data_IF_498552835208
#
_entry.id   IF_498552835208
#
_cell.length_a   1.000
_cell.length_b   1.000
_cell.length_c   1.000
_cell.angle_alpha   90.00
_cell.angle_beta   90.00
_cell.angle_gamma   90.00
#
_symmetry.space_group_name_H-M   'P 1'
#
loop_
_entity.id
_entity.type
_entity.pdbx_description
1 polymer ?
#
# COMPACT_ATOMS: atom_id res chain seq x y z
N UNK A 1 24.28 3.63 37.72
CA UNK A 1 25.09 4.33 39.27
C UNK A 1 25.52 5.60 38.64
N UNK A 2 25.52 7.20 38.51
CA UNK A 2 25.09 8.10 38.85
C UNK A 2 24.26 9.25 39.00
N UNK A 3 24.20 9.05 40.14
CA UNK A 3 22.51 10.33 40.57
C UNK A 3 23.38 11.46 40.75
N UNK A 4 23.00 11.96 39.89
CA UNK A 4 22.69 13.57 39.95
C UNK A 4 21.80 14.50 40.34
N UNK A 5 21.77 14.69 41.47
CA UNK A 5 21.18 15.27 42.16
C UNK A 5 20.84 16.69 41.15
N UNK A 6 19.91 17.08 40.89
CA UNK A 6 19.83 18.81 39.92
C UNK A 6 18.58 18.88 41.26
N UNK A 7 18.81 20.24 42.05
CA UNK A 7 17.85 20.96 42.57
C UNK A 7 16.69 21.28 41.50
N UNK A 8 15.50 20.58 41.57
CA UNK A 8 14.14 21.24 41.04
C UNK A 8 14.10 22.29 41.89
N UNK A 9 14.29 24.05 41.58
CA UNK A 9 14.00 24.76 41.68
C UNK A 9 12.16 24.80 41.74
N UNK A 10 11.79 24.65 42.42
CA UNK A 10 10.46 24.85 42.28
C UNK A 10 9.68 25.90 41.30
N UNK A 11 9.74 26.06 39.98
CA UNK A 11 8.35 26.38 39.35
C UNK A 11 7.19 26.86 39.58
N UNK A 12 6.53 27.97 40.32
CA UNK A 12 4.85 27.51 40.16
C UNK A 12 4.47 27.45 39.11
N UNK A 13 3.07 26.38 39.33
CA UNK A 13 2.52 25.77 38.40
C UNK A 13 1.49 26.69 36.78
N UNK A 14 2.45 27.89 37.20
CA UNK A 14 1.28 28.82 36.25
C UNK A 14 2.48 29.50 35.24
N UNK A 15 2.16 29.30 33.98
CA UNK A 15 2.87 29.92 32.68
C UNK A 15 4.34 30.55 32.79
N UNK A 16 4.94 29.83 33.58
CA UNK A 16 6.79 30.01 33.53
C UNK A 16 7.78 28.97 33.46
N UNK A 17 6.99 27.43 32.40
CA UNK A 17 7.86 26.52 32.30
C UNK A 17 8.71 26.79 30.96
N UNK A 18 7.55 27.56 30.02
CA UNK A 18 8.44 28.38 28.89
C UNK A 18 9.54 29.15 28.70
N UNK A 19 9.24 30.29 29.58
CA UNK A 19 9.96 31.61 29.88
C UNK A 19 10.90 31.06 30.69
N UNK A 20 10.95 30.28 31.92
CA UNK A 20 12.08 29.27 32.61
C UNK A 20 13.73 28.78 31.55
N UNK A 21 12.55 27.72 30.87
CA UNK A 21 13.55 27.21 29.39
C UNK A 21 14.11 27.75 28.77
N UNK A 22 13.68 29.16 28.46
CA UNK A 22 14.36 29.80 27.26
C UNK A 22 15.42 30.98 27.79
N UNK A 23 15.06 30.82 29.51
CA UNK A 23 16.29 31.92 29.66
C UNK A 23 17.36 30.91 30.31
N UNK A 24 17.07 29.74 30.64
CA UNK A 24 18.13 28.67 31.39
C UNK A 24 19.22 27.80 29.83
N UNK A 25 18.65 28.46 28.72
CA UNK A 25 19.10 28.48 27.25
C UNK A 25 19.72 29.16 26.63
N UNK A 26 19.65 30.73 27.22
CA UNK A 26 19.82 32.26 27.08
C UNK A 26 18.95 32.43 25.92
N UNK A 27 17.94 31.95 25.43
CA UNK A 27 17.27 32.24 23.93
C UNK A 27 16.32 32.86 24.17
N UNK A 28 16.08 33.94 25.38
CA UNK A 28 14.74 34.23 25.80
C UNK A 28 14.92 35.57 24.73
N UNK A 29 15.47 36.32 24.98
CA UNK A 29 16.05 37.71 23.75
C UNK A 29 15.49 37.23 22.58
N UNK A 30 16.19 36.30 21.90
CA UNK A 30 15.78 35.84 20.59
C UNK A 30 14.40 35.73 20.46
N UNK A 31 13.54 34.98 21.08
CA UNK A 31 12.36 34.82 21.31
C UNK A 31 11.86 35.89 21.51
N UNK A 32 12.10 37.42 21.95
CA UNK A 32 11.28 38.20 22.23
C UNK A 32 10.94 39.24 23.36
N UNK A 33 11.68 38.50 24.02
CA UNK A 33 11.75 38.33 25.81
C UNK A 33 10.85 37.86 26.55
N UNK A 34 10.91 38.18 27.49
CA UNK A 34 9.94 37.82 28.78
C UNK A 34 8.64 37.99 28.83
N UNK A 35 8.00 39.48 28.08
CA UNK A 35 7.12 39.99 27.54
C UNK A 35 6.40 39.57 26.90
N UNK A 36 7.05 39.11 25.49
CA UNK A 36 6.53 38.22 24.55
C UNK A 36 6.26 37.29 24.72
N UNK A 37 6.62 36.28 25.59
CA UNK A 37 6.27 34.88 25.74
C UNK A 37 4.89 35.39 26.68
N UNK A 38 4.86 36.14 27.48
CA UNK A 38 4.16 35.91 28.55
C UNK A 38 2.60 37.19 27.54
N UNK A 39 2.57 37.65 26.52
CA UNK A 39 1.86 37.96 25.66
C UNK A 39 1.04 36.50 24.93
N UNK A 40 2.27 35.74 24.33
CA UNK A 40 1.72 34.30 23.50
C UNK A 40 0.75 33.78 24.74
N UNK A 41 0.93 33.51 25.98
CA UNK A 41 0.22 32.63 27.21
C UNK A 41 -0.89 32.86 26.96
N UNK A 42 -1.41 34.51 26.96
CA UNK A 42 -2.80 35.08 27.12
C UNK A 42 -3.14 35.39 25.97
N UNK A 43 -2.74 34.68 24.60
CA UNK A 43 -3.42 34.99 23.32
C UNK A 43 -3.63 32.90 23.17
N UNK A 44 -3.47 32.31 23.87
CA UNK A 44 -3.83 30.55 23.76
C UNK A 44 -5.02 30.72 24.76
N UNK A 45 -6.05 30.90 23.60
CA UNK A 45 -7.74 30.38 24.25
C UNK A 45 -7.65 28.94 24.69
N UNK A 46 -8.40 28.39 25.70
CA UNK A 46 -8.66 27.47 26.47
C UNK A 46 -8.07 26.34 25.73
N UNK A 47 -7.77 25.25 26.56
CA UNK A 47 -7.27 23.51 26.25
C UNK A 47 -8.23 23.02 25.19
N UNK A 48 -9.38 23.51 25.62
CA UNK A 48 -10.38 23.13 24.39
C UNK A 48 -10.35 23.07 22.70
N UNK A 49 -9.21 24.11 22.16
CA UNK A 49 -8.56 23.82 21.08
C UNK A 49 -7.38 23.01 20.57
N UNK A 50 -7.04 22.86 21.64
CA UNK A 50 -5.48 21.63 21.81
C UNK A 50 -5.30 21.09 20.22
N UNK A 51 -6.55 20.11 19.98
CA UNK A 51 -6.30 19.50 18.89
C UNK A 51 -6.34 20.15 17.44
N UNK A 52 -7.13 21.37 17.72
CA UNK A 52 -7.40 22.31 16.33
C UNK A 52 -6.22 22.74 16.29
N UNK A 53 -5.55 23.23 16.83
CA UNK A 53 -4.07 24.18 17.28
C UNK A 53 -3.34 22.79 16.56
N UNK A 54 -2.69 21.98 16.86
CA UNK A 54 -1.78 20.69 16.81
C UNK A 54 -1.88 20.08 15.49
N UNK A 55 -3.54 20.07 14.75
CA UNK A 55 -3.66 19.80 13.29
C UNK A 55 -3.13 20.70 12.59
N UNK A 56 -3.14 22.53 12.79
CA UNK A 56 -2.97 23.52 11.86
C UNK A 56 -1.64 22.86 11.96
N UNK A 57 -0.88 22.96 12.92
CA UNK A 57 0.75 22.80 13.11
C UNK A 57 1.20 21.99 11.77
N UNK A 58 0.35 20.55 12.15
CA UNK A 58 0.76 19.60 11.51
C UNK A 58 0.55 20.17 9.31
N UNK A 59 -0.02 20.75 9.61
CA UNK A 59 -0.95 20.92 7.94
C UNK A 59 0.14 22.10 7.67
N UNK A 60 0.64 23.20 8.28
CA UNK A 60 1.77 23.96 8.16
C UNK A 60 3.11 23.31 7.81
N UNK A 61 3.79 22.55 8.83
CA UNK A 61 4.89 21.52 8.54
C UNK A 61 4.82 20.98 7.22
N UNK A 62 3.72 20.20 6.33
CA UNK A 62 3.51 19.12 5.96
C UNK A 62 3.85 20.23 4.31
N UNK A 63 2.89 20.96 4.45
CA UNK A 63 3.11 22.51 3.73
C UNK A 63 4.94 23.11 3.41
N UNK A 64 5.30 23.15 4.31
CA UNK A 64 6.82 23.30 4.46
C UNK A 64 7.43 21.98 3.91
N UNK A 65 7.33 20.89 3.86
CA UNK A 65 8.15 19.85 3.31
C UNK A 65 7.54 19.69 1.71
N UNK A 66 6.56 20.48 1.57
CA UNK A 66 6.48 19.92 0.12
C UNK A 66 6.96 21.26 -0.54
N UNK A 67 7.19 22.21 0.26
CA UNK A 67 7.69 23.29 -0.95
C UNK A 67 8.96 23.16 -0.60
N UNK A 68 9.96 22.86 0.50
CA UNK A 68 11.59 22.40 0.53
C UNK A 68 11.82 21.32 -0.72
N UNK A 69 11.01 20.02 -0.68
CA UNK A 69 10.90 18.84 -1.92
C UNK A 69 10.72 19.65 -2.92
N UNK A 70 9.37 20.28 -3.47
CA UNK A 70 9.81 20.92 -4.82
C UNK A 70 10.80 21.51 -4.91
N UNK A 71 11.08 22.41 -4.61
CA UNK A 71 12.46 23.32 -4.74
C UNK A 71 13.60 22.19 -4.69
N UNK A 72 14.02 21.57 -4.02
CA UNK A 72 15.09 20.30 -4.84
C UNK A 72 15.11 19.60 -5.79
N UNK A 73 13.35 19.13 -5.96
CA UNK A 73 13.11 18.77 -7.36
C UNK A 73 13.62 19.62 -8.59
N UNK A 74 13.21 20.74 -8.20
CA UNK A 74 13.47 22.35 -9.39
C UNK A 74 15.28 22.43 -9.62
N UNK A 75 15.50 22.34 -8.50
CA UNK A 75 16.87 22.91 -8.37
C UNK A 75 17.45 21.23 -9.00
N UNK A 76 17.52 19.95 -8.74
CA UNK A 76 17.58 18.97 -9.66
C UNK A 76 17.45 18.68 -11.14
N UNK A 77 16.40 19.38 -11.07
CA UNK A 77 15.69 19.22 -12.64
C UNK A 77 16.50 20.01 -14.18
N UNK A 78 17.51 21.56 -13.24
CA UNK A 78 18.36 22.30 -13.86
C UNK A 78 19.36 21.94 -13.51
N UNK A 79 19.85 20.94 -13.26
CA UNK A 79 21.28 19.89 -13.09
C UNK A 79 21.57 18.72 -14.46
N UNK A 80 22.24 19.98 -16.31
CA UNK A 80 22.11 18.70 -17.18
C UNK A 80 22.73 17.35 -16.77
N UNK A 81 23.50 16.79 -15.46
CA UNK A 81 23.94 15.75 -15.60
C UNK A 81 23.19 14.65 -14.62
N UNK A 82 22.01 15.11 -13.84
CA UNK A 82 20.87 14.26 -13.44
C UNK A 82 20.34 13.39 -14.83
N UNK A 83 20.15 11.80 -14.45
CA UNK A 83 18.95 11.34 -15.06
C UNK A 83 18.11 11.56 -14.91
N UNK A 84 16.96 11.66 -16.02
CA UNK A 84 15.53 12.08 -15.76
C UNK A 84 14.96 10.93 -14.98
N UNK A 85 15.09 9.90 -15.18
CA UNK A 85 14.84 8.42 -14.52
C UNK A 85 15.23 8.65 -12.73
N UNK A 86 16.30 8.61 -12.43
CA UNK A 86 16.85 8.79 -11.27
C UNK A 86 16.12 10.29 -10.55
N UNK A 87 15.91 11.39 -11.29
CA UNK A 87 15.05 11.89 -10.22
C UNK A 87 13.46 12.42 -10.13
N UNK A 88 12.88 11.11 -10.94
CA UNK A 88 11.55 11.01 -11.43
C UNK A 88 11.60 10.14 -9.73
N UNK A 89 11.99 9.20 -9.70
CA UNK A 89 12.50 7.96 -8.63
C UNK A 89 12.57 8.61 -7.38
N UNK A 90 13.72 9.81 -7.11
CA UNK A 90 13.75 10.66 -6.09
C UNK A 90 12.95 11.75 -5.80
N UNK A 91 12.23 12.07 -6.68
CA UNK A 91 10.89 13.10 -6.40
C UNK A 91 9.87 11.98 -5.65
N UNK A 92 9.30 10.50 -6.18
CA UNK A 92 8.31 9.96 -5.74
C UNK A 92 8.87 9.62 -4.61
N UNK A 93 10.03 9.47 -3.72
CA UNK A 93 10.28 8.82 -2.86
C UNK A 93 10.17 9.78 -1.75
N UNK A 94 10.95 11.28 -1.70
CA UNK A 94 10.63 12.39 -1.13
C UNK A 94 8.98 12.54 -0.98
N UNK A 95 8.25 12.94 -1.82
CA UNK A 95 6.96 13.03 -1.41
C UNK A 95 6.24 11.69 -0.93
N UNK A 96 6.10 10.99 -1.04
CA UNK A 96 5.87 9.35 -0.54
C UNK A 96 6.64 9.29 1.22
N UNK A 97 7.52 10.19 1.54
CA UNK A 97 7.58 9.99 2.67
C UNK A 97 7.11 10.99 3.49
N UNK A 98 6.62 12.14 2.96
CA UNK A 98 5.93 13.14 3.48
C UNK A 98 4.71 12.86 3.67
N UNK A 99 3.77 11.49 2.89
CA UNK A 99 2.61 11.26 2.83
C UNK A 99 2.63 10.28 4.39
N UNK A 100 4.11 8.87 4.15
CA UNK A 100 4.03 8.27 5.09
C UNK A 100 3.75 8.81 6.85
N UNK A 101 5.00 9.57 6.20
CA UNK A 101 5.09 10.00 7.84
C UNK A 101 4.17 11.14 8.93
N UNK A 102 3.04 11.72 7.84
CA UNK A 102 1.78 12.19 8.31
C UNK A 102 0.74 11.22 8.65
N UNK A 103 1.13 9.34 8.07
CA UNK A 103 0.07 8.88 8.56
C UNK A 103 0.43 7.85 9.31
N UNK A 104 1.28 8.19 10.34
CA UNK A 104 1.25 7.61 11.68
C UNK A 104 0.67 6.70 12.44
N UNK A 105 0.04 5.67 12.08
CA UNK A 105 -1.26 5.51 12.99
C UNK A 105 -1.09 5.96 14.35
N UNK A 106 -1.63 6.29 14.81
CA UNK A 106 -1.74 6.40 16.29
C UNK A 106 -1.76 4.70 17.11
N UNK A 107 -0.97 4.34 17.96
CA UNK A 107 -1.03 3.65 18.73
C UNK A 107 -2.54 3.43 19.30
N UNK A 108 -3.27 2.83 18.92
CA UNK A 108 -4.44 2.17 18.88
C UNK A 108 -4.69 1.55 20.67
N UNK A 109 -5.88 2.02 21.57
CA UNK A 109 -5.66 1.26 22.66
C UNK A 109 -6.04 0.23 22.36
N UNK A 110 -5.91 -1.41 23.02
CA UNK A 110 -6.37 -2.74 22.92
C UNK A 110 -7.81 -2.51 22.94
N UNK A 111 -7.79 -2.06 24.49
CA UNK A 111 -9.61 -2.18 24.32
C UNK A 111 -10.88 -1.64 23.35
N UNK A 112 -9.89 -0.75 22.20
CA UNK A 112 -10.76 -0.55 21.28
C UNK A 112 -10.38 -1.74 20.34
N UNK A 113 -9.08 -2.15 19.82
CA UNK A 113 -9.15 -2.96 19.01
C UNK A 113 -9.77 -4.20 18.84
N UNK A 114 -9.84 -4.86 19.96
CA UNK A 114 -11.08 -5.73 20.65
C UNK A 114 -12.11 -5.30 20.44
N UNK A 115 -13.16 -4.32 20.27
CA UNK A 115 -14.22 -3.67 20.36
C UNK A 115 -14.05 -4.28 18.87
N UNK A 116 -13.29 -3.75 18.11
CA UNK A 116 -13.42 -3.64 16.86
C UNK A 116 -13.40 -5.17 15.80
N UNK A 117 -12.92 -6.14 16.50
CA UNK A 117 -12.35 -7.47 15.65
C UNK A 117 -14.04 -8.14 16.72
N UNK A 118 -14.35 -8.05 18.01
CA UNK A 118 -15.75 -8.95 18.28
C UNK A 118 -16.79 -8.14 16.86
N UNK A 119 -16.87 -7.05 17.03
CA UNK A 119 -17.77 -6.96 15.99
C UNK A 119 -17.91 -7.41 14.60
N UNK A 120 -16.34 -7.63 13.89
CA UNK A 120 -15.74 -8.44 13.02
C UNK A 120 -16.64 -9.77 12.90
N UNK A 121 -16.51 -10.44 14.20
CA UNK A 121 -16.29 -11.85 14.50
C UNK A 121 -18.28 -12.44 14.68
N UNK A 122 -18.69 -11.32 15.36
CA UNK A 122 -20.10 -11.23 15.43
C UNK A 122 -20.42 -11.19 13.59
N UNK A 123 -20.64 -10.20 12.78
CA UNK A 123 -20.99 -10.25 11.51
C UNK A 123 -20.09 -11.42 10.99
N UNK A 124 -19.11 -12.25 11.23
CA UNK A 124 -18.61 -13.47 10.58
C UNK A 124 -19.33 -14.64 10.69
N UNK A 125 -20.09 -14.87 12.16
CA UNK A 125 -20.91 -15.83 12.52
C UNK A 125 -22.40 -16.10 12.22
N UNK A 126 -23.09 -14.30 11.05
CA UNK A 126 -24.14 -14.36 11.06
C UNK A 126 -24.48 -15.09 9.51
N UNK A 127 -23.24 -14.34 8.98
CA UNK A 127 -22.51 -14.55 7.26
C UNK A 127 -22.50 -16.48 6.97
N UNK A 128 -23.61 -16.71 6.91
CA UNK A 128 -23.26 -18.33 6.62
C UNK A 128 -23.10 -19.14 5.68
N UNK A 129 -22.82 -18.21 4.52
CA UNK A 129 -22.91 -18.91 3.28
C UNK A 129 -21.52 -19.03 2.47
N UNK A 130 -20.63 -18.97 3.26
CA UNK A 130 -19.11 -18.98 2.96
C UNK A 130 -17.95 -18.69 4.17
N UNK A 131 -17.74 -19.86 5.07
CA UNK A 131 -16.70 -19.14 5.81
C UNK A 131 -15.39 -19.10 5.60
N UNK A 132 -15.13 -18.28 4.44
CA UNK A 132 -14.02 -17.44 3.81
C UNK A 132 -14.02 -15.97 4.08
N UNK A 133 -13.00 -15.19 4.98
CA UNK A 133 -12.98 -13.89 5.15
C UNK A 133 -12.20 -13.54 4.44
N UNK A 134 -11.33 -13.86 3.85
CA UNK A 134 -10.18 -13.44 2.52
C UNK A 134 -10.48 -13.44 1.24
N UNK A 135 -9.81 -13.95 0.62
CA UNK A 135 -9.85 -13.70 -1.20
C UNK A 135 -9.94 -15.19 -1.45
N UNK A 136 -10.66 -15.80 -2.00
CA UNK A 136 -10.69 -17.61 -2.18
C UNK A 136 -9.86 -17.85 -2.75
N UNK A 137 -9.22 -18.77 -2.48
CA UNK A 137 -8.20 -19.53 -3.82
C UNK A 137 -8.84 -20.17 -4.87
N UNK A 138 -10.27 -20.58 -4.70
CA UNK A 138 -10.71 -21.23 -5.58
C UNK A 138 -9.85 -22.91 -5.21
N UNK A 139 -9.57 -23.11 -4.33
CA UNK A 139 -9.06 -24.91 -4.17
C UNK A 139 -10.13 -25.03 -2.57
N UNK A 140 -10.86 -26.07 -2.78
CA UNK A 140 -11.55 -26.00 -1.71
C UNK A 140 -10.81 -26.65 -0.64
N UNK A 141 -9.84 -27.56 -0.37
CA UNK A 141 -9.12 -27.88 0.52
C UNK A 141 -8.28 -26.55 1.24
N UNK A 142 -7.85 -25.97 0.23
CA UNK A 142 -6.97 -24.80 0.65
C UNK A 142 -7.49 -23.77 1.40
N UNK A 143 -8.96 -23.50 0.60
CA UNK A 143 -9.73 -22.62 1.27
C UNK A 143 -10.19 -22.75 2.92
N UNK A 144 -10.71 -24.06 2.73
CA UNK A 144 -10.83 -24.70 4.19
C UNK A 144 -10.15 -24.89 5.34
N UNK A 145 -8.33 -24.72 4.54
CA UNK A 145 -7.11 -24.46 5.37
C UNK A 145 -7.13 -23.26 6.01
N UNK A 146 -7.21 -22.25 5.15
CA UNK A 146 -6.41 -21.26 5.12
C UNK A 146 -7.12 -19.91 5.58
N UNK A 147 -8.62 -20.49 5.38
CA UNK A 147 -9.99 -19.26 5.58
C UNK A 147 -9.94 -17.99 4.19
N UNK A 148 -8.97 -18.56 3.03
CA UNK A 148 -8.61 -17.76 2.11
C UNK A 148 -7.63 -16.67 2.71
N UNK A 149 -7.00 -15.70 1.81
CA UNK A 149 -6.09 -15.37 1.31
C UNK A 149 -6.43 -14.19 2.35
N UNK A 150 -6.38 -13.90 3.54
CA UNK A 150 -5.93 -12.36 4.52
C UNK A 150 -5.43 -11.09 3.62
N UNK A 151 -6.29 -9.75 4.27
CA UNK A 151 -5.28 -8.82 3.91
C UNK A 151 -4.30 -8.20 4.32
N UNK A 152 -3.32 -8.21 4.20
CA UNK A 152 -2.03 -7.81 4.62
C UNK A 152 -0.89 -9.15 4.51
N UNK A 153 -1.19 -10.87 3.87
CA UNK A 153 -0.84 -11.43 3.83
C UNK A 153 0.39 -11.39 2.83
N UNK A 154 1.12 -11.81 2.87
CA UNK A 154 2.47 -12.41 2.39
C UNK A 154 2.57 -13.84 1.99
N UNK A 155 2.40 -14.03 0.64
CA UNK A 155 2.13 -15.57 0.33
C UNK A 155 2.82 -15.81 -0.83
N UNK A 156 4.37 -16.96 -0.48
CA UNK A 156 4.70 -17.22 -1.00
C UNK A 156 5.28 -18.66 -1.74
N UNK A 157 5.00 -18.64 -3.07
CA UNK A 157 4.82 -19.53 -3.93
C UNK A 157 5.95 -20.38 -4.79
N UNK A 158 6.71 -21.24 -3.66
CA UNK A 158 8.50 -21.65 -4.12
C UNK A 158 7.58 -23.12 -5.33
N UNK A 159 8.28 -23.06 -6.09
CA UNK A 159 8.53 -24.40 -6.94
C UNK A 159 9.75 -24.84 -7.92
N UNK A 160 10.27 -25.49 -8.45
CA UNK A 160 11.39 -25.74 -8.91
C UNK A 160 10.81 -25.66 -10.81
N UNK A 161 11.44 -25.13 -11.63
CA UNK A 161 11.49 -25.15 -13.03
C UNK A 161 10.35 -26.13 -13.89
N UNK A 162 9.52 -25.71 -14.13
CA UNK A 162 8.64 -26.50 -14.75
C UNK A 162 7.59 -27.03 -14.18
N UNK A 163 7.66 -26.97 -12.95
CA UNK A 163 7.04 -28.01 -11.75
C UNK A 163 5.20 -27.25 -12.08
N UNK A 164 5.24 -26.06 -12.52
CA UNK A 164 3.71 -25.75 -12.56
C UNK A 164 3.34 -24.14 -11.97
N UNK A 165 4.19 -23.37 -11.57
CA UNK A 165 4.42 -22.77 -10.62
C UNK A 165 3.58 -21.42 -11.52
N UNK A 166 3.61 -21.01 -12.55
CA UNK A 166 3.10 -19.99 -13.65
C UNK A 166 1.37 -20.51 -13.45
N UNK A 167 1.42 -21.87 -13.95
CA UNK A 167 -0.17 -22.27 -14.39
C UNK A 167 -0.73 -22.20 -12.54
N UNK A 168 -0.23 -22.62 -11.67
CA UNK A 168 -0.99 -22.75 -9.87
C UNK A 168 -1.25 -21.36 -9.68
N UNK A 169 -0.31 -19.98 -10.13
CA UNK A 169 -1.14 -18.55 -10.03
C UNK A 169 -1.92 -17.88 -11.05
N UNK A 170 -1.96 -18.51 -11.80
CA UNK A 170 -3.09 -18.36 -12.95
C UNK A 170 -4.38 -18.59 -12.67
N UNK A 171 -4.14 -19.97 -12.37
CA UNK A 171 -5.65 -20.82 -11.72
C UNK A 171 -6.00 -19.48 -10.42
N UNK A 172 -5.04 -19.50 -9.77
CA UNK A 172 -5.50 -18.49 -8.01
C UNK A 172 -6.26 -17.03 -8.74
N UNK A 173 -5.87 -16.77 -9.88
CA UNK A 173 -5.85 -15.40 -10.15
C UNK A 173 -7.42 -15.48 -11.29
N UNK A 174 -7.41 -16.06 -12.10
CA UNK A 174 -8.88 -16.85 -12.74
C UNK A 174 -10.04 -17.49 -11.57
N UNK A 175 -9.61 -17.84 -10.71
CA UNK A 175 -10.55 -18.40 -9.76
C UNK A 175 -11.25 -17.05 -9.05
N UNK A 176 -9.89 -16.40 -8.53
CA UNK A 176 -10.18 -15.00 -7.27
C UNK A 176 -11.13 -13.90 -8.55
N UNK A 177 -11.08 -13.66 -9.76
CA UNK A 177 -11.11 -12.51 -10.81
C UNK A 177 -12.86 -13.41 -11.20
N UNK A 178 -12.69 -14.58 -11.65
CA UNK A 178 -14.05 -14.72 -12.38
C UNK A 178 -15.10 -15.56 -11.41
N UNK A 179 -14.35 -16.19 -10.53
CA UNK A 179 -15.89 -17.28 -10.03
C UNK A 179 -15.91 -16.31 -8.55
N UNK A 180 -15.34 -15.56 -7.94
CA UNK A 180 -15.26 -14.43 -6.54
C UNK A 180 -15.54 -13.34 -7.21
N UNK A 181 -15.53 -12.85 -8.26
CA UNK A 181 -15.56 -11.67 -8.69
C UNK A 181 -14.21 -10.65 -8.18
N UNK A 182 -13.17 -11.07 -7.81
CA UNK A 182 -12.09 -10.45 -6.58
C UNK A 182 -11.73 -9.89 -7.34
N UNK A 183 -11.16 -8.20 -7.70
CA UNK A 183 -10.12 -7.77 -8.56
C UNK A 183 -8.78 -8.24 -8.17
N UNK A 184 -8.23 -8.34 -9.29
CA UNK A 184 -6.42 -9.39 -9.11
C UNK A 184 -5.64 -8.14 -9.80
N UNK A 185 -4.33 -7.99 -9.64
CA UNK A 185 -3.44 -7.60 -10.78
C UNK A 185 -2.34 -8.72 -10.85
N UNK A 186 -1.69 -8.64 -12.01
CA UNK A 186 -0.97 -10.11 -12.27
C UNK A 186 0.13 -9.14 -12.57
N UNK A 187 1.46 -9.38 -11.84
CA UNK A 187 2.48 -8.52 -12.42
C UNK A 187 3.72 -10.02 -13.28
N UNK A 188 3.61 -9.96 -14.45
CA UNK A 188 4.51 -11.27 -15.00
C UNK A 188 5.87 -10.26 -15.65
N UNK A 189 6.65 -11.19 -15.19
CA UNK A 189 8.50 -10.53 -15.20
C UNK A 189 8.90 -11.47 -16.20
N UNK A 190 8.52 -12.87 -16.52
CA UNK A 190 9.12 -13.70 -17.29
C UNK A 190 7.87 -13.80 -18.44
N UNK A 191 6.89 -13.93 -18.73
CA UNK A 191 6.19 -13.80 -19.59
C UNK A 191 5.18 -12.90 -20.39
N UNK A 192 5.31 -12.55 -21.08
CA UNK A 192 4.23 -11.64 -21.73
C UNK A 192 2.75 -12.04 -21.73
N UNK A 193 1.79 -10.55 -21.72
CA UNK A 193 0.38 -10.55 -20.99
C UNK A 193 -0.39 -11.48 -22.13
N UNK A 194 0.12 -11.08 -23.88
CA UNK A 194 -0.61 -12.45 -24.36
C UNK A 194 -0.33 -13.65 -24.58
N UNK A 195 0.53 -14.29 -23.86
CA UNK A 195 1.10 -15.42 -23.53
C UNK A 195 0.44 -15.88 -22.36
N UNK A 196 -0.13 -15.45 -21.31
CA UNK A 196 -0.94 -15.13 -20.09
C UNK A 196 -2.15 -15.46 -20.54
N UNK A 197 -2.41 -14.83 -21.61
CA UNK A 197 -4.34 -14.99 -22.04
C UNK A 197 -4.36 -15.41 -22.92
N UNK A 198 -3.76 -16.45 -23.42
CA UNK A 198 -3.50 -17.04 -24.24
C UNK A 198 -3.54 -18.75 -23.58
N UNK A 199 -2.85 -18.73 -22.41
CA UNK A 199 -3.03 -19.69 -21.24
C UNK A 199 -4.45 -19.56 -20.42
N UNK A 200 -4.68 -18.50 -19.85
CA UNK A 200 -6.41 -17.87 -19.52
C UNK A 200 -7.16 -18.83 -20.61
N UNK A 201 -7.22 -18.62 -21.18
CA UNK A 201 -7.95 -19.05 -22.93
C UNK A 201 -8.09 -20.22 -22.79
N UNK A 202 -6.90 -20.91 -22.35
CA UNK A 202 -6.83 -22.20 -22.58
C UNK A 202 -7.10 -23.38 -21.35
N UNK A 203 -7.22 -22.34 -20.35
CA UNK A 203 -7.79 -23.30 -19.13
C UNK A 203 -8.93 -22.73 -19.04
N UNK A 204 -9.61 -21.91 -19.44
CA UNK A 204 -11.38 -21.58 -19.31
C UNK A 204 -12.22 -22.54 -20.13
N UNK A 205 -11.38 -22.86 -21.43
CA UNK A 205 -11.87 -23.34 -22.30
C UNK A 205 -12.05 -25.08 -22.94
N UNK A 206 -10.91 -25.41 -21.70
CA UNK A 206 -9.93 -26.45 -21.79
C UNK A 206 -9.83 -27.16 -23.13
N UNK A 207 -9.60 -26.08 -24.11
CA UNK A 207 -8.50 -26.25 -25.43
C UNK A 207 -7.11 -26.01 -25.19
N UNK A 208 -6.66 -27.60 -25.82
CA UNK A 208 -5.26 -27.22 -25.98
C UNK A 208 -4.42 -25.54 -26.61
N UNK A 209 -3.68 -25.28 -25.51
CA UNK A 209 -2.54 -24.27 -25.99
C UNK A 209 -2.23 -24.26 -26.98
N UNK A 210 -1.80 -25.41 -27.86
CA UNK A 210 -0.92 -25.57 -28.82
C UNK A 210 -2.39 -25.48 -30.37
N UNK A 211 -3.28 -26.16 -29.91
CA UNK A 211 -5.00 -25.61 -31.11
C UNK A 211 -4.94 -24.14 -31.50
N UNK A 212 -4.88 -23.11 -29.88
CA UNK A 212 -5.39 -22.09 -29.87
C UNK A 212 -3.90 -20.97 -30.53
N UNK A 213 -2.67 -21.17 -30.17
CA UNK A 213 -1.63 -20.80 -31.00
C UNK A 213 -1.49 -20.77 -32.18
N UNK A 214 -1.77 -22.14 -33.02
CA UNK A 214 -1.60 -22.60 -34.40
C UNK A 214 -3.42 -21.62 -34.74
N UNK A 215 -3.81 -21.92 -34.19
CA UNK A 215 -5.37 -21.36 -34.94
C UNK A 215 -5.80 -22.24 -35.39
N UNK A 216 -5.61 -23.68 -34.85
CA UNK A 216 -5.96 -25.13 -36.18
C UNK A 216 -7.29 -25.42 -34.80
N UNK A 217 -8.53 -24.39 -34.72
CA UNK A 217 -9.56 -24.49 -34.03
C UNK A 217 -10.77 -25.41 -34.69
N UNK A 218 -11.47 -26.75 -34.61
CA UNK A 218 -12.75 -27.08 -35.13
C UNK A 218 -13.79 -25.92 -34.92
N UNK A 219 -14.72 -26.18 -35.50
CA UNK A 219 -16.36 -25.09 -35.33
C UNK A 219 -16.42 -25.45 -33.97
N UNK A 220 -16.56 -26.36 -33.14
CA UNK A 220 -17.62 -26.84 -31.84
C UNK A 220 -16.45 -25.95 -30.81
N UNK A 221 -15.08 -26.17 -31.11
CA UNK A 221 -14.18 -25.74 -30.02
C UNK A 221 -14.15 -23.83 -30.14
N UNK A 222 -14.41 -23.45 -31.79
CA UNK A 222 -14.38 -22.06 -31.74
C UNK A 222 -16.01 -21.57 -30.73
N UNK A 223 -16.91 -22.29 -31.09
CA UNK A 223 -18.22 -22.45 -30.75
C UNK A 223 -17.92 -21.93 -28.71
N UNK A 224 -17.00 -23.27 -28.47
CA UNK A 224 -16.93 -23.56 -26.92
C UNK A 224 -16.03 -21.74 -26.37
N UNK A 225 -15.01 -21.83 -27.01
CA UNK A 225 -14.08 -20.39 -27.04
C UNK A 225 -15.08 -19.01 -27.23
N UNK A 226 -15.94 -18.73 -28.21
CA UNK A 226 -16.61 -17.74 -28.13
C UNK A 226 -17.81 -17.45 -26.84
N UNK A 227 -18.24 -18.54 -26.42
CA UNK A 227 -19.20 -18.66 -25.82
C UNK A 227 -18.78 -18.24 -24.12
N UNK A 228 -17.26 -19.02 -23.70
CA UNK A 228 -16.96 -18.35 -22.88
C UNK A 228 -15.72 -17.19 -22.63
N UNK A 229 -15.58 -16.91 -23.73
CA UNK A 229 -14.30 -15.45 -23.61
C UNK A 229 -15.29 -14.68 -23.19
N UNK A 230 -16.28 -14.43 -23.11
CA UNK A 230 -16.93 -13.27 -22.18
C UNK A 230 -17.10 -13.03 -20.66
N UNK A 231 -16.84 -14.43 -20.20
CA UNK A 231 -16.36 -14.80 -18.37
C UNK A 231 -15.10 -14.38 -18.85
N UNK A 232 -14.18 -14.26 -19.36
CA UNK A 232 -12.86 -13.53 -18.99
C UNK A 232 -12.76 -12.03 -19.15
N UNK A 233 -13.42 -11.86 -20.53
CA UNK A 233 -13.53 -10.19 -20.79
C UNK A 233 -14.11 -9.54 -19.57
N UNK A 234 -15.28 -9.92 -18.89
CA UNK A 234 -15.80 -9.33 -17.87
C UNK A 234 -14.97 -9.50 -16.37
N UNK A 235 -14.21 -10.38 -16.98
CA UNK A 235 -13.27 -10.38 -15.51
C UNK A 235 -12.34 -9.37 -14.98
N UNK A 236 -12.71 -8.60 -13.59
CA UNK A 236 -11.71 -7.79 -13.14
C UNK A 236 -9.92 -8.03 -12.74
N UNK A 237 -9.61 -8.44 -13.96
CA UNK A 237 -8.07 -9.12 -13.88
C UNK A 237 -6.92 -8.17 -14.63
N UNK A 238 -5.91 -7.33 -14.13
CA UNK A 238 -5.28 -6.69 -14.73
C UNK A 238 -3.70 -7.21 -14.82
N UNK A 239 -3.05 -7.07 -16.15
CA UNK A 239 -1.79 -8.12 -16.46
C UNK A 239 -1.11 -6.87 -16.92
N UNK A 240 -0.07 -7.13 -16.42
CA UNK A 240 1.07 -5.82 -16.64
C UNK A 240 2.52 -6.70 -16.66
N UNK A 241 3.01 -6.48 -18.11
CA UNK A 241 4.41 -7.42 -18.33
C UNK A 241 5.60 -6.58 -18.51
N UNK A 242 5.20 -5.55 -17.65
CA UNK A 242 6.73 -4.69 -18.26
C UNK A 242 7.97 -5.78 -17.22
N UNK A 243 9.20 -5.58 -18.25
CA UNK A 243 10.18 -6.32 -17.68
C UNK A 243 10.92 -5.03 -16.76
N UNK A 244 11.65 -6.11 -15.69
CA UNK A 244 12.51 -5.90 -14.60
C UNK A 244 12.08 -4.71 -13.67
N UNK A 245 10.62 -4.37 -13.67
CA UNK A 245 9.94 -3.58 -12.31
C UNK A 245 10.91 -3.58 -11.44
N UNK A 246 10.98 -2.45 -11.06
CA UNK A 246 11.26 -2.19 -9.66
C UNK A 246 10.38 -2.20 -8.35
N UNK A 247 10.52 -1.87 -7.22
CA UNK A 247 9.74 -1.83 -5.94
C UNK A 247 8.93 -1.01 -5.94
N UNK A 248 9.44 0.52 -6.27
CA UNK A 248 8.72 1.76 -6.38
C UNK A 248 7.79 1.70 -7.45
N UNK A 249 7.98 1.52 -8.81
CA UNK A 249 7.29 1.37 -10.04
C UNK A 249 6.51 0.62 -9.11
N UNK A 250 6.31 -1.04 -8.71
CA UNK A 250 5.34 -1.65 -8.57
C UNK A 250 4.60 -0.97 -7.43
N UNK A 251 5.09 -0.35 -6.64
CA UNK A 251 3.94 0.33 -5.46
C UNK A 251 3.42 1.08 -6.02
N UNK A 252 3.54 2.08 -6.90
CA UNK A 252 3.02 3.32 -7.63
C UNK A 252 1.80 2.78 -8.78
N UNK A 253 2.07 1.37 -9.12
CA UNK A 253 1.24 0.58 -10.13
C UNK A 253 -0.06 0.36 -9.25
N UNK A 254 0.65 -0.75 -8.00
CA UNK A 254 -0.59 -1.47 -7.15
C UNK A 254 -1.35 -0.15 -7.06
N UNK A 255 -0.67 0.56 -6.06
CA UNK A 255 -1.81 1.80 -5.47
C UNK A 255 -2.69 2.50 -6.36
N UNK A 256 -2.20 2.39 -7.47
CA UNK A 256 -3.21 3.32 -8.73
C UNK A 256 -4.22 2.07 -8.47
N UNK A 257 -3.82 0.91 -8.79
CA UNK A 257 -5.38 -0.07 -9.86
C UNK A 257 -5.78 -0.47 -7.97
N UNK A 258 -5.41 -0.08 -6.78
CA UNK A 258 -6.21 -0.67 -5.49
C UNK A 258 -7.40 1.09 -6.08
N UNK A 259 -6.47 1.98 -5.84
CA UNK A 259 -7.73 3.07 -6.09
C UNK A 259 -8.67 3.13 -6.87
N UNK A 260 -8.39 2.78 -7.87
CA UNK A 260 -9.06 2.65 -9.51
C UNK A 260 -10.14 1.66 -9.54
N UNK A 261 -9.58 0.52 -8.99
CA UNK A 261 -10.39 -0.70 -8.75
C UNK A 261 -10.39 -1.85 -7.90
N UNK A 262 -9.67 -1.04 -6.98
CA UNK A 262 -10.09 -2.01 -5.57
C UNK A 262 -9.76 -3.17 -5.37
N UNK A 263 -8.19 -3.65 -5.95
CA UNK A 263 -7.99 -4.37 -5.83
C UNK A 263 -7.71 -5.24 -5.19
N UNK A 264 -8.00 -6.57 -4.98
CA UNK A 264 -7.78 -7.32 -3.10
C UNK A 264 -6.71 -8.51 -3.56
N UNK A 265 -5.96 -8.72 -4.73
CA UNK A 265 -4.84 -9.48 -4.62
C UNK A 265 -3.86 -9.01 -5.99
N UNK A 266 -2.56 -8.98 -5.32
CA UNK A 266 -1.59 -8.70 -6.21
C UNK A 266 -0.73 -10.21 -6.29
N UNK A 267 -0.27 -10.31 -7.60
CA UNK A 267 0.61 -11.80 -8.00
C UNK A 267 1.99 -11.57 -8.77
N UNK A 268 2.94 -11.43 -8.45
CA UNK A 268 4.19 -10.87 -8.81
C UNK A 268 5.04 -12.70 -9.34
N UNK A 269 4.96 -12.90 -10.85
CA UNK A 269 5.97 -14.39 -11.25
C UNK A 269 6.87 -13.66 -12.08
N UNK A 270 7.80 -13.61 -11.61
CA UNK A 270 8.30 -13.97 -10.18
C UNK A 270 9.72 -13.00 -9.87
N UNK A 271 9.44 -12.86 -8.28
CA UNK A 271 10.48 -11.91 -7.57
C UNK A 271 11.89 -11.38 -8.28
N UNK A 272 12.61 -12.90 -8.41
CA UNK A 272 14.03 -12.47 -8.84
C UNK A 272 14.49 -11.96 -9.58
N UNK A 273 13.19 -11.41 -10.89
CA UNK A 273 13.48 -10.85 -12.29
C UNK A 273 13.56 -9.11 -11.71
N UNK A 274 12.66 -8.91 -10.39
CA UNK A 274 12.65 -7.51 -10.44
C UNK A 274 13.73 -6.87 -10.27
N UNK A 275 13.72 -5.75 -10.46
CA UNK A 275 15.24 -5.17 -10.88
C UNK A 275 15.42 -4.20 -9.31
N UNK A 276 16.78 -4.58 -8.94
CA UNK A 276 17.30 -4.02 -7.34
C UNK A 276 17.24 -2.27 -7.51
N UNK A 277 16.99 -1.29 -6.39
CA UNK A 277 17.14 -0.42 -6.46
C UNK A 277 18.60 0.39 -6.54
#
# INVERSE_FOLDING_TARGET
FFSSRRRHTRCSRDWSSDVCSSDLNGDLDAAGGAFYVAQLTNKIGSAANVEYHARLIAEKHIQRQLITTSTEIIKDAFEDTTDVFELLDKAEKNLFSIAENNLKRNSEDIASLIMGELKEIDVRMHNTEDHLNGVPSGFFDLDKMTGGWQKSDLIIVAARPAMGKTAFTLALARNAAIDHKKPVALFSLEMSSVQLVQRMISMETQISSDKIRRGNLEEYEYRILTSKIDNLKNAQLFIDDTPAINVFELRSKCRRLKQQHDIQMIIIDYLQLMSGT
#
